data_IF_077786101397
#
_entry.id   IF_077786101397
#
_cell.length_a   1.000
_cell.length_b   1.000
_cell.length_c   1.000
_cell.angle_alpha   90.00
_cell.angle_beta   90.00
_cell.angle_gamma   90.00
#
_symmetry.space_group_name_H-M   'P 1'
#
loop_
_entity.id
_entity.type
_entity.pdbx_description
1 polymer ?
#
# COMPACT_ATOMS: atom_id res chain seq x y z
N UNK A 1 -15.29 -7.49 -15.51
CA UNK A 1 -15.58 -6.95 -14.24
C UNK A 1 -14.80 -8.12 -13.74
N UNK A 2 -14.81 -9.22 -13.35
CA UNK A 2 -13.60 -10.61 -12.64
C UNK A 2 -11.90 -9.66 -12.37
N UNK A 3 -11.91 -9.37 -13.82
CA UNK A 3 -10.11 -9.12 -12.95
C UNK A 3 -9.83 -7.88 -12.44
N UNK A 4 -11.18 -6.84 -12.06
CA UNK A 4 -10.73 -5.82 -11.10
C UNK A 4 -10.80 -6.73 -9.23
N UNK A 5 -11.80 -7.66 -9.05
CA UNK A 5 -12.00 -8.06 -8.18
C UNK A 5 -12.53 -7.53 -7.33
N UNK A 6 -11.97 -7.49 -5.63
CA UNK A 6 -12.54 -6.42 -4.89
C UNK A 6 -12.29 -5.15 -4.95
N UNK A 7 -11.39 -4.37 -5.41
CA UNK A 7 -10.99 -3.15 -6.59
C UNK A 7 -11.97 -2.83 -7.21
N UNK A 8 -13.49 -3.55 -7.40
CA UNK A 8 -14.69 -3.01 -8.14
C UNK A 8 -15.19 -2.72 -6.92
N UNK A 9 -15.21 -3.57 -5.84
CA UNK A 9 -16.08 -2.45 -4.73
C UNK A 9 -15.52 -1.06 -4.32
N UNK A 10 -14.16 -1.32 -4.27
CA UNK A 10 -13.92 0.44 -4.04
C UNK A 10 -14.03 1.47 -5.05
N UNK A 11 -14.03 1.39 -6.40
CA UNK A 11 -14.56 1.94 -7.22
C UNK A 11 -15.94 2.12 -7.49
N UNK A 12 -16.70 1.29 -6.83
CA UNK A 12 -18.23 1.21 -6.93
C UNK A 12 -18.56 2.26 -6.18
N UNK A 13 -18.02 2.05 -4.29
CA UNK A 13 -18.01 2.63 -3.34
C UNK A 13 -17.25 4.54 -3.80
N UNK A 14 -16.54 4.57 -4.56
CA UNK A 14 -16.24 6.21 -4.60
C UNK A 14 -17.50 6.43 -5.72
N UNK A 15 -18.09 5.53 -6.68
CA UNK A 15 -19.22 6.12 -7.98
C UNK A 15 -20.60 6.38 -6.98
N UNK A 16 -20.67 5.48 -5.81
CA UNK A 16 -21.67 5.60 -5.01
C UNK A 16 -22.80 6.74 -5.15
N UNK A 17 -22.38 8.07 -4.93
CA UNK A 17 -22.83 9.15 -5.13
C UNK A 17 -23.17 9.76 -6.69
N UNK A 18 -23.07 8.69 -7.61
CA UNK A 18 -23.98 9.10 -8.78
C UNK A 18 -24.96 8.37 -8.70
N UNK A 19 -25.96 9.01 -9.59
CA UNK A 19 -27.86 8.18 -9.01
C UNK A 19 -27.57 7.15 -10.23
N UNK A 20 -26.68 7.22 -11.44
CA UNK A 20 -26.56 6.25 -12.00
C UNK A 20 -26.22 4.89 -11.68
N UNK A 21 -25.26 4.63 -10.67
CA UNK A 21 -24.84 3.76 -9.99
C UNK A 21 -25.25 2.84 -8.97
N UNK A 22 -26.90 3.73 -8.64
CA UNK A 22 -27.34 3.01 -7.84
C UNK A 22 -28.16 1.55 -7.79
N UNK A 23 -28.37 2.05 -9.50
CA UNK A 23 -29.33 0.26 -9.67
C UNK A 23 -27.68 -0.83 -10.02
N UNK A 24 -26.75 -0.51 -10.07
CA UNK A 24 -25.82 -1.23 -10.52
C UNK A 24 -25.43 -1.74 -9.20
N UNK A 25 -25.54 -0.87 -8.09
CA UNK A 25 -25.83 -1.34 -6.77
C UNK A 25 -26.66 -2.18 -5.51
N UNK A 26 -27.82 -1.94 -6.55
CA UNK A 26 -28.80 -2.98 -6.05
C UNK A 26 -29.55 -4.10 -6.62
N UNK A 27 -28.67 -4.25 -7.56
CA UNK A 27 -28.61 -5.44 -8.47
C UNK A 27 -26.86 -6.68 -7.97
N UNK A 28 -25.99 -5.98 -7.83
CA UNK A 28 -24.58 -6.22 -7.26
C UNK A 28 -25.04 -6.93 -5.49
N UNK A 29 -25.77 -6.02 -5.10
CA UNK A 29 -26.41 -6.64 -3.84
C UNK A 29 -27.60 -7.58 -3.68
N UNK A 30 -28.90 -7.63 -4.37
CA UNK A 30 -29.80 -8.27 -3.85
C UNK A 30 -30.27 -9.42 -5.62
N UNK A 31 -29.39 -9.21 -6.55
CA UNK A 31 -30.01 -10.19 -7.47
C UNK A 31 -27.88 -10.32 -8.54
N UNK A 32 -27.29 -10.42 -7.96
CA UNK A 32 -25.91 -10.45 -9.03
C UNK A 32 -25.80 -11.18 -9.68
N UNK A 33 -26.86 -12.50 -9.71
CA UNK A 33 -26.70 -13.73 -10.96
C UNK A 33 -27.38 -12.99 -12.33
N UNK A 34 -27.67 -11.72 -12.20
CA UNK A 34 -28.29 -10.67 -13.26
C UNK A 34 -27.24 -9.63 -13.58
N UNK A 35 -26.09 -9.91 -12.67
CA UNK A 35 -25.02 -8.96 -13.80
C UNK A 35 -24.12 -10.24 -14.33
N UNK A 36 -24.39 -11.50 -13.92
CA UNK A 36 -23.33 -12.66 -14.65
C UNK A 36 -23.81 -13.72 -14.53
N UNK A 37 -24.22 -14.81 -15.04
CA UNK A 37 -24.69 -15.92 -14.53
C UNK A 37 -23.27 -16.87 -13.95
N UNK A 38 -23.64 -17.54 -12.91
CA UNK A 38 -22.54 -17.61 -11.95
C UNK A 38 -21.94 -17.05 -10.94
N UNK A 39 -22.31 -15.44 -11.07
CA UNK A 39 -21.74 -14.87 -10.04
C UNK A 39 -22.50 -14.66 -9.05
N UNK A 40 -21.67 -14.78 -7.49
CA UNK A 40 -22.84 -14.88 -6.20
C UNK A 40 -22.36 -13.76 -5.54
N UNK A 41 -22.11 -12.77 -5.90
CA UNK A 41 -21.74 -11.37 -5.02
C UNK A 41 -21.01 -10.70 -4.29
N UNK A 42 -20.84 -9.63 -3.55
CA UNK A 42 -19.63 -9.68 -3.18
C UNK A 42 -18.92 -10.10 -2.43
N UNK A 43 -19.24 -11.28 -1.96
CA UNK A 43 -17.80 -12.06 -1.21
C UNK A 43 -17.21 -12.76 -2.20
N UNK A 44 -17.86 -13.22 -3.33
CA UNK A 44 -16.95 -13.61 -4.85
C UNK A 44 -15.71 -12.49 -4.88
N UNK A 45 -16.54 -11.26 -5.15
CA UNK A 45 -15.38 -10.00 -5.44
C UNK A 45 -14.21 -9.92 -4.35
N UNK A 46 -14.59 -9.63 -3.31
CA UNK A 46 -13.68 -9.48 -2.11
C UNK A 46 -12.42 -10.71 -2.02
N UNK A 47 -13.09 -12.01 -1.88
CA UNK A 47 -11.88 -13.26 -2.43
C UNK A 47 -10.86 -12.99 -3.54
N UNK A 48 -11.46 -12.06 -4.53
CA UNK A 48 -10.43 -12.27 -5.88
C UNK A 48 -9.78 -11.02 -5.57
N UNK A 49 -8.25 -10.91 -5.57
CA UNK A 49 -7.62 -9.69 -5.25
C UNK A 49 -7.77 -8.80 -6.72
N UNK A 50 -7.50 -7.82 -7.26
CA UNK A 50 -7.41 -6.77 -8.40
C UNK A 50 -5.79 -7.31 -9.26
N UNK A 51 -5.98 -7.77 -10.41
CA UNK A 51 -4.91 -7.82 -11.65
C UNK A 51 -4.00 -6.93 -11.09
N UNK A 52 -3.23 -6.97 -10.91
CA UNK A 52 -1.39 -6.14 -10.68
C UNK A 52 -1.34 -5.18 -12.25
N UNK A 53 -1.71 -5.68 -13.16
CA UNK A 53 -1.50 -4.88 -14.45
C UNK A 53 -2.65 -3.85 -13.90
N UNK A 54 -4.00 -4.15 -13.72
CA UNK A 54 -5.22 -2.45 -13.27
C UNK A 54 -4.75 -1.66 -12.65
N UNK A 55 -3.62 -2.10 -11.63
CA UNK A 55 -3.64 -1.20 -10.52
C UNK A 55 -2.15 -0.39 -10.67
N UNK A 56 -1.38 -0.62 -12.30
CA UNK A 56 -0.81 0.42 -12.84
C UNK A 56 -1.11 1.30 -13.38
N UNK A 57 -2.61 1.63 -13.74
CA UNK A 57 -3.75 2.48 -13.95
C UNK A 57 -4.15 3.54 -13.31
N UNK A 58 -4.09 3.20 -11.45
CA UNK A 58 -4.39 3.70 -10.73
C UNK A 58 -4.26 5.37 -10.68
N UNK A 59 -2.73 5.66 -11.38
CA UNK A 59 -1.94 7.07 -11.27
C UNK A 59 -1.67 7.13 -12.81
N UNK A 60 -1.61 8.56 -13.13
CA UNK A 60 -0.80 9.12 -14.35
C UNK A 60 0.63 8.48 -14.33
N UNK A 61 1.00 8.13 -15.83
CA UNK A 61 2.57 7.56 -15.88
C UNK A 61 3.74 8.86 -15.41
N UNK A 62 3.54 9.93 -15.29
CA UNK A 62 3.89 10.63 -14.51
C UNK A 62 4.19 10.55 -13.06
N UNK A 63 2.93 10.31 -12.84
CA UNK A 63 3.24 10.23 -10.85
C UNK A 63 3.64 8.46 -10.51
N UNK A 64 3.71 7.76 -11.89
CA UNK A 64 3.90 6.45 -11.69
C UNK A 64 5.37 6.26 -11.47
N UNK A 65 6.32 6.86 -12.48
CA UNK A 65 7.87 7.10 -12.33
C UNK A 65 8.32 8.02 -11.45
N UNK A 66 7.51 8.83 -10.62
CA UNK A 66 7.83 9.39 -9.52
C UNK A 66 7.52 8.81 -8.04
N UNK A 67 6.68 7.78 -8.25
CA UNK A 67 6.80 7.10 -6.79
C UNK A 67 8.10 5.89 -7.04
N UNK A 68 7.95 5.49 -8.30
CA UNK A 68 9.04 4.73 -8.57
C UNK A 68 10.20 5.11 -8.30
N UNK A 69 10.20 6.18 -8.30
CA UNK A 69 11.89 7.19 -8.34
C UNK A 69 12.10 6.92 -6.59
N UNK A 70 10.92 7.59 -5.94
CA UNK A 70 10.55 7.56 -4.33
C UNK A 70 11.09 6.17 -3.64
N UNK A 71 10.39 5.25 -4.12
CA UNK A 71 10.52 3.97 -3.82
C UNK A 71 11.79 3.37 -3.27
N UNK A 72 12.52 3.81 -4.70
CA UNK A 72 14.32 2.92 -4.91
C UNK A 72 15.12 4.39 -4.46
N UNK A 73 15.02 4.99 -3.37
CA UNK A 73 15.56 5.77 -2.52
C UNK A 73 16.13 5.01 -1.43
N UNK A 74 17.40 4.93 -0.95
CA UNK A 74 17.94 4.52 0.48
C UNK A 74 17.53 4.81 1.64
N UNK A 75 17.29 6.49 1.77
CA UNK A 75 17.24 6.85 2.67
C UNK A 75 15.79 8.05 2.14
N UNK A 76 14.41 7.62 2.62
CA UNK A 76 13.05 8.60 2.04
C UNK A 76 12.56 9.33 2.90
N UNK A 77 13.18 9.36 4.69
CA UNK A 77 13.27 10.28 5.81
C UNK A 77 13.87 11.64 5.37
N UNK A 78 13.32 12.87 5.57
CA UNK A 78 14.10 14.30 5.58
C UNK A 78 14.44 14.09 3.60
N UNK A 79 14.26 13.19 2.78
CA UNK A 79 14.60 13.47 1.50
C UNK A 79 13.81 14.74 0.22
N UNK A 80 14.38 15.84 0.26
CA UNK A 80 13.35 16.68 -0.11
C UNK A 80 12.67 16.45 -1.61
N UNK A 81 12.96 15.61 -2.25
CA UNK A 81 11.96 14.69 -3.33
C UNK A 81 10.54 14.52 -2.52
N UNK A 82 10.37 14.02 -0.92
CA UNK A 82 9.00 14.08 -0.74
C UNK A 82 7.98 15.41 -0.72
N UNK A 83 9.31 16.61 -0.50
CA UNK A 83 8.33 17.78 -0.47
C UNK A 83 8.23 18.35 -2.03
N UNK A 84 9.32 18.43 -2.83
CA UNK A 84 8.66 18.39 -4.44
C UNK A 84 7.84 17.66 -4.81
N UNK A 85 7.67 15.94 -4.80
CA UNK A 85 6.62 15.59 -4.51
C UNK A 85 5.17 16.25 -4.51
N UNK A 86 4.83 16.21 -3.30
CA UNK A 86 3.89 16.92 -2.30
C UNK A 86 3.52 18.17 -3.16
N UNK A 87 4.38 18.92 -3.01
CA UNK A 87 4.10 20.78 -4.01
C UNK A 87 3.68 20.32 -5.00
N UNK A 88 4.47 19.27 -6.16
CA UNK A 88 3.22 19.10 -7.76
C UNK A 88 2.40 18.49 -7.42
N UNK A 89 2.15 17.46 -6.62
CA UNK A 89 1.28 16.38 -7.06
C UNK A 89 -0.11 16.44 -5.90
N UNK A 90 0.41 16.74 -4.58
CA UNK A 90 -0.56 16.78 -3.14
C UNK A 90 -0.44 18.44 -3.12
N UNK A 91 -0.61 19.36 -3.82
CA UNK A 91 -1.05 20.38 -3.10
C UNK A 91 -2.42 21.17 -3.70
N UNK A 92 -3.29 20.49 -5.14
CA UNK A 92 -4.70 21.00 -5.23
C UNK A 92 -5.52 20.52 -4.49
N UNK A 93 -6.32 21.21 -4.11
CA UNK A 93 -7.87 20.71 -3.27
C UNK A 93 -8.06 19.53 -3.09
N UNK A 94 -8.34 18.94 -4.38
CA UNK A 94 -8.38 17.19 -4.68
C UNK A 94 -7.18 16.85 -4.67
N UNK A 95 -6.08 16.63 -4.29
CA UNK A 95 -4.82 15.91 -3.73
C UNK A 95 -5.62 14.77 -2.97
N UNK A 96 -6.57 14.98 -2.02
CA UNK A 96 -6.75 13.59 -0.96
C UNK A 96 -7.25 12.44 -1.93
N UNK A 97 -7.69 12.62 -3.05
CA UNK A 97 -8.34 11.48 -3.79
C UNK A 97 -6.97 11.06 -4.58
N UNK A 98 -6.33 11.92 -5.37
CA UNK A 98 -5.16 11.05 -6.03
C UNK A 98 -4.28 10.75 -4.55
N UNK A 99 -3.63 11.06 -3.63
CA UNK A 99 -3.10 10.49 -2.45
C UNK A 99 -3.51 8.89 -2.05
N UNK A 100 -4.89 8.85 -1.95
CA UNK A 100 -5.40 7.31 -2.02
C UNK A 100 -5.35 6.26 -3.37
N UNK A 101 -5.51 6.71 -4.23
CA UNK A 101 -5.17 5.86 -5.25
C UNK A 101 -3.23 6.00 -5.69
N UNK A 102 -2.44 6.79 -5.51
CA UNK A 102 -0.92 6.64 -4.78
C UNK A 102 -1.16 5.33 -4.00
N UNK A 103 -1.59 5.21 -3.29
CA UNK A 103 -1.40 4.40 -2.08
C UNK A 103 -2.16 2.69 -2.53
N UNK A 104 -2.86 2.98 -3.13
CA UNK A 104 -3.35 1.75 -4.28
C UNK A 104 -2.51 1.32 -5.17
N UNK A 105 -1.91 2.12 -5.80
CA UNK A 105 -0.53 2.05 -7.11
C UNK A 105 0.49 1.40 -6.28
N UNK A 106 1.07 1.82 -4.91
CA UNK A 106 1.96 0.94 -4.20
C UNK A 106 2.03 -0.38 -4.08
N UNK A 107 0.91 -0.83 -4.25
CA UNK A 107 0.47 -2.63 -4.23
C UNK A 107 0.76 -2.98 -5.95
N UNK A 108 1.27 -2.41 -7.20
CA UNK A 108 1.61 -2.65 -8.41
C UNK A 108 3.33 -2.88 -8.46
N UNK A 109 3.81 -2.38 -7.56
CA UNK A 109 5.04 -2.21 -7.79
C UNK A 109 5.90 -3.29 -6.69
N UNK A 110 5.13 -4.26 -5.96
CA UNK A 110 5.44 -4.98 -5.07
C UNK A 110 5.72 -6.44 -5.83
N UNK A 111 5.33 -6.82 -6.77
CA UNK A 111 5.76 -7.96 -8.28
C UNK A 111 6.65 -7.57 -8.69
N UNK A 112 7.60 -6.44 -8.47
CA UNK A 112 8.75 -5.80 -9.97
C UNK A 112 10.03 -6.55 -8.96
N UNK A 113 10.89 -7.09 -9.11
CA UNK A 113 11.80 -7.75 -8.41
C UNK A 113 13.00 -7.15 -7.92
N UNK A 114 12.92 -4.81 -8.59
CA UNK A 114 13.22 -4.17 -7.54
C UNK A 114 12.93 -3.78 -6.53
N UNK A 115 11.55 -3.88 -6.27
CA UNK A 115 11.04 -3.89 -5.28
C UNK A 115 10.49 -4.69 -3.86
N UNK A 116 11.33 -6.15 -4.20
CA UNK A 116 11.19 -6.86 -3.49
C UNK A 116 12.32 -6.95 -2.18
N UNK A 117 13.39 -6.60 -2.72
CA UNK A 117 14.65 -6.09 -1.74
C UNK A 117 13.86 -5.56 -0.22
N UNK A 118 14.49 -5.63 0.93
CA UNK A 118 14.68 -5.31 2.28
C UNK A 118 13.98 -4.24 2.48
N UNK A 119 15.13 -3.40 1.73
CA UNK A 119 15.50 -1.90 1.99
C UNK A 119 14.42 -1.00 1.01
N UNK A 120 13.97 -2.02 -0.22
CA UNK A 120 12.80 -1.39 -0.65
C UNK A 120 11.30 -1.65 -0.50
N UNK A 121 11.50 -2.20 0.75
CA UNK A 121 10.05 -3.04 1.78
C UNK A 121 9.94 -2.01 2.62
N UNK A 122 11.05 -1.83 3.36
CA UNK A 122 11.05 -0.95 4.51
C UNK A 122 11.11 1.04 3.78
N UNK A 123 11.50 1.22 2.28
CA UNK A 123 10.90 2.32 2.00
C UNK A 123 9.84 2.39 1.43
N UNK A 124 8.74 1.31 1.27
CA UNK A 124 7.33 1.41 0.87
C UNK A 124 6.99 1.67 2.12
N UNK A 125 7.46 1.10 2.85
CA UNK A 125 6.30 1.00 4.66
C UNK A 125 6.55 2.94 5.11
N UNK A 126 7.79 3.50 4.71
CA UNK A 126 7.84 4.51 5.05
C UNK A 126 7.41 5.53 3.82
N UNK A 127 6.71 4.99 2.54
CA UNK A 127 6.27 6.06 2.14
C UNK A 127 5.07 5.88 2.12
N UNK A 128 3.98 4.95 2.38
CA UNK A 128 2.53 4.69 3.08
C UNK A 128 2.65 5.57 4.32
N UNK A 129 3.63 5.23 5.54
CA UNK A 129 3.27 6.08 6.32
C UNK A 129 3.53 7.90 5.95
N UNK A 130 4.02 7.72 5.91
CA UNK A 130 4.18 9.33 5.08
C UNK A 130 3.04 9.95 3.94
N UNK A 131 2.35 9.32 3.25
CA UNK A 131 1.35 9.55 2.70
C UNK A 131 0.02 9.55 3.09
N UNK A 132 -0.28 8.24 4.79
CA UNK A 132 -0.93 8.22 5.69
C UNK A 132 -1.21 9.76 6.49
N UNK A 133 0.05 9.57 7.22
CA UNK A 133 0.17 10.98 7.70
C UNK A 133 -0.30 12.58 7.61
N UNK A 134 -0.22 12.78 6.00
CA UNK A 134 -0.29 14.00 5.26
C UNK A 134 -1.22 13.46 4.61
N UNK A 135 -2.25 12.65 5.03
CA UNK A 135 -3.79 13.31 4.96
C UNK A 135 -4.57 13.48 5.67
N UNK A 136 -5.90 14.39 5.31
CA UNK A 136 -6.39 15.45 5.54
C UNK A 136 -6.89 14.93 6.68
N UNK A 137 -7.61 15.29 8.34
CA UNK A 137 -8.49 15.04 9.08
C UNK A 137 -10.09 14.78 8.68
N UNK A 138 -10.91 13.76 9.06
CA UNK A 138 -12.21 13.34 8.15
C UNK A 138 -12.25 12.54 7.16
N UNK A 139 -12.90 12.26 6.31
CA UNK A 139 -13.10 11.79 4.73
C UNK A 139 -12.43 11.29 4.00
N UNK A 140 -11.13 12.15 3.93
CA UNK A 140 -9.60 11.61 3.30
C UNK A 140 -9.10 10.90 4.29
N UNK A 141 -9.25 11.51 5.68
CA UNK A 141 -7.90 9.99 5.92
C UNK A 141 -8.95 8.91 6.29
N UNK A 142 -10.13 8.69 6.60
CA UNK A 142 -10.49 7.57 6.16
C UNK A 142 -10.91 6.55 5.17
N UNK A 143 -10.61 7.29 3.92
CA UNK A 143 -10.67 6.84 2.61
C UNK A 143 -9.07 6.19 2.20
N UNK A 144 -8.13 7.21 3.03
CA UNK A 144 -6.62 6.22 2.66
C UNK A 144 -6.39 4.89 3.55
N UNK A 145 -7.33 5.52 4.77
CA UNK A 145 -7.08 3.92 5.76
C UNK A 145 -7.88 2.83 5.18
N UNK A 146 -9.03 3.28 4.28
CA UNK A 146 -9.76 2.22 3.23
C UNK A 146 -8.76 1.37 2.40
N UNK A 147 -7.92 2.56 2.10
CA UNK A 147 -6.89 1.80 0.83
C UNK A 147 -6.02 1.14 1.16
N UNK A 148 -5.58 1.57 2.22
CA UNK A 148 -4.58 0.83 3.08
C UNK A 148 -4.37 -0.53 3.49
N UNK A 149 -5.62 -0.84 4.22
CA UNK A 149 -5.87 -2.31 4.79
C UNK A 149 -6.85 -2.73 4.27
N UNK A 150 -7.62 -2.60 2.59
CA UNK A 150 -8.68 -3.15 2.23
C UNK A 150 -8.26 -4.75 1.61
N UNK A 151 -6.89 -4.80 1.44
CA UNK A 151 -6.68 -6.14 1.09
C UNK A 151 -6.94 -7.49 2.50
N UNK A 152 -6.94 -6.85 3.27
CA UNK A 152 -7.13 -7.52 4.75
C UNK A 152 -8.40 -8.63 4.69
N UNK A 153 -9.67 -7.72 3.60
CA UNK A 153 -11.23 -8.08 4.02
C UNK A 153 -11.26 -8.74 2.78
N UNK A 154 -10.21 -9.45 2.32
CA UNK A 154 -10.16 -10.90 1.21
C UNK A 154 -9.15 -11.62 1.48
N UNK A 155 -7.84 -12.10 2.67
CA UNK A 155 -6.87 -12.34 2.96
C UNK A 155 -7.26 -13.61 2.88
N UNK A 156 -6.38 -14.50 2.10
CA UNK A 156 -6.39 -15.80 2.10
C UNK A 156 -5.33 -16.65 1.92
N UNK A 157 -4.45 -17.60 2.62
CA UNK A 157 -2.55 -17.73 2.65
C UNK A 157 -2.61 -18.45 1.38
N UNK A 158 -2.83 -18.15 -0.23
CA UNK A 158 -2.55 -19.00 -0.65
C UNK A 158 -2.35 -17.85 -2.16
N UNK A 159 -1.72 -18.11 -3.06
CA UNK A 159 -1.63 -17.74 -4.62
C UNK A 159 -3.50 -17.81 -5.00
N UNK A 160 -4.25 -16.26 -5.52
CA UNK A 160 -3.38 -15.20 -5.94
C UNK A 160 -2.61 -14.31 -4.99
N UNK A 161 -3.61 -14.49 -3.61
CA UNK A 161 -3.71 -13.39 -1.89
C UNK A 161 -2.26 -13.82 -1.23
N UNK A 162 -1.18 -13.36 -1.68
CA UNK A 162 0.39 -12.94 -0.95
C UNK A 162 0.13 -12.74 0.12
N UNK A 163 1.25 -13.11 0.86
CA UNK A 163 1.24 -12.33 2.65
C UNK A 163 1.61 -10.48 1.88
N UNK A 164 2.37 -10.82 1.04
CA UNK A 164 2.90 -9.70 0.07
C UNK A 164 1.73 -8.01 0.28
N UNK A 165 0.09 -8.11 -0.08
CA UNK A 165 -0.54 -7.79 0.08
C UNK A 165 -1.08 -6.90 1.59
N UNK A 166 -0.41 -7.72 2.36
CA UNK A 166 -0.86 -7.35 4.07
C UNK A 166 0.16 -6.80 4.61
N UNK A 167 1.36 -7.46 4.78
CA UNK A 167 2.68 -6.77 5.31
C UNK A 167 2.37 -5.48 5.05
N UNK A 168 2.71 -4.20 4.04
CA UNK A 168 3.02 -3.42 3.65
C UNK A 168 2.18 -2.46 4.79
N UNK A 169 0.81 -3.06 4.86
CA UNK A 169 -0.02 -1.89 5.74
C UNK A 169 0.45 -2.63 7.76
N UNK A 170 0.48 -3.43 7.42
CA UNK A 170 1.47 -4.20 9.32
C UNK A 170 2.77 -3.47 9.71
N UNK A 171 3.35 -3.04 8.31
CA UNK A 171 4.56 -2.24 8.55
C UNK A 171 4.33 -0.76 8.58
N UNK A 172 3.01 -0.68 8.34
CA UNK A 172 3.25 1.10 8.49
C UNK A 172 2.30 0.96 10.35
N UNK A 173 1.34 0.25 10.40
CA UNK A 173 1.27 0.17 11.80
C UNK A 173 2.37 0.07 13.34
N UNK A 174 3.46 -0.92 12.87
CA UNK A 174 4.45 -0.67 13.51
C UNK A 174 5.37 0.62 13.40
N UNK A 175 5.59 1.04 12.51
CA UNK A 175 5.94 2.22 12.24
C UNK A 175 5.13 3.70 13.17
N UNK A 176 4.21 3.40 12.88
CA UNK A 176 3.13 4.33 13.59
C UNK A 176 3.39 4.53 15.33
N UNK A 177 3.35 3.17 15.84
CA UNK A 177 3.43 2.95 17.19
C UNK A 177 4.91 3.82 17.96
N UNK A 178 5.67 3.68 17.38
CA UNK A 178 7.08 4.11 17.30
C UNK A 178 6.73 6.01 17.34
N UNK A 179 6.46 6.15 16.05
CA UNK A 179 6.60 7.75 15.35
C UNK A 179 5.43 8.29 15.44
N UNK A 180 4.31 7.77 15.88
CA UNK A 180 2.53 8.80 15.92
C UNK A 180 1.65 8.15 16.61
N UNK A 181 1.29 7.55 17.81
CA UNK A 181 0.64 6.26 18.23
C UNK A 181 -0.76 6.76 18.28
N UNK A 182 -1.62 8.00 17.93
CA UNK A 182 -2.65 8.61 17.85
C UNK A 182 -2.94 7.73 16.80
N UNK A 183 -2.74 7.79 15.50
CA UNK A 183 -3.07 7.23 14.20
C UNK A 183 -2.31 5.98 13.93
N UNK A 184 -1.63 4.90 14.58
CA UNK A 184 -1.82 3.74 15.04
C UNK A 184 -2.63 3.20 15.39
N UNK A 185 -3.63 3.90 16.61
CA UNK A 185 -4.55 3.39 17.59
C UNK A 185 -5.44 3.32 16.29
N UNK A 186 -5.71 4.76 15.64
CA UNK A 186 -6.49 4.99 14.45
C UNK A 186 -6.76 3.64 13.30
N UNK A 187 -5.65 3.10 13.16
CA UNK A 187 -5.74 2.26 12.21
C UNK A 187 -6.10 0.83 12.78
N UNK A 188 -5.68 0.83 14.36
CA UNK A 188 -6.31 -1.13 14.83
C UNK A 188 -7.78 -0.48 14.69
N UNK A 189 -8.35 0.54 15.21
CA UNK A 189 -9.85 0.63 15.62
C UNK A 189 -10.84 0.77 14.09
N UNK A 190 -9.71 1.25 13.10
CA UNK A 190 -10.87 0.85 11.96
C UNK A 190 -10.81 -0.25 11.42
N UNK A 191 -9.59 -1.23 11.75
CA UNK A 191 -9.75 -2.77 11.82
C UNK A 191 -10.69 -3.57 11.90
N UNK A 192 -10.71 -3.09 13.38
CA UNK A 192 -11.95 -3.77 13.85
C UNK A 192 -13.21 -3.36 13.19
N UNK A 193 -13.20 -1.85 13.10
CA UNK A 193 -14.80 -1.30 13.05
C UNK A 193 -14.70 -2.13 11.53
N UNK A 194 -14.48 -1.84 10.94
CA UNK A 194 -14.32 -1.95 9.14
C UNK A 194 -14.74 -3.56 9.04
N UNK A 195 -14.22 -4.43 9.86
CA UNK A 195 -14.52 -6.03 9.75
C UNK A 195 -15.87 -6.39 10.29
N UNK A 196 -16.53 -5.70 10.91
CA UNK A 196 -18.10 -5.54 11.41
C UNK A 196 -18.74 -4.62 10.57
N UNK A 197 -18.89 -3.48 10.06
CA UNK A 197 -19.62 -3.17 9.50
C UNK A 197 -19.47 -2.69 7.78
N UNK A 198 -18.67 -3.08 7.54
CA UNK A 198 -18.39 -2.96 5.88
C UNK A 198 -19.63 -3.83 5.01
N UNK A 199 -19.44 -4.66 5.19
CA UNK A 199 -20.88 -5.47 5.14
C UNK A 199 -21.58 -6.77 6.03
N UNK A 200 -22.05 -6.42 7.03
CA UNK A 200 -22.63 -7.35 8.05
C UNK A 200 -22.74 -8.88 7.16
N UNK A 201 -23.35 -9.17 6.60
CA UNK A 201 -23.47 -10.60 5.56
C UNK A 201 -22.24 -11.49 5.65
N UNK A 202 -21.10 -10.90 5.74
CA UNK A 202 -19.50 -11.03 5.41
C UNK A 202 -18.97 -10.89 7.08
N UNK A 203 -19.19 -10.24 7.98
CA UNK A 203 -18.56 -10.07 8.73
C UNK A 203 -17.59 -11.00 9.88
N UNK A 204 -18.13 -12.79 9.78
CA UNK A 204 -17.59 -13.73 10.54
C UNK A 204 -16.45 -13.92 9.21
N UNK A 205 -16.67 -13.85 7.54
CA UNK A 205 -15.84 -14.24 6.20
C UNK A 205 -14.27 -12.98 6.70
N UNK A 206 -14.77 -11.15 7.17
CA UNK A 206 -13.71 -10.51 7.06
C UNK A 206 -12.63 -11.09 8.38
N UNK A 207 -13.13 -10.89 9.65
CA UNK A 207 -12.55 -11.85 10.98
C UNK A 207 -11.60 -12.36 10.61
N UNK A 208 -12.28 -13.43 9.93
CA UNK A 208 -11.18 -15.14 9.78
C UNK A 208 -10.38 -15.09 8.40
N UNK A 209 -10.31 -13.34 7.57
CA UNK A 209 -9.40 -13.14 6.54
C UNK A 209 -8.45 -11.88 7.17
N UNK A 210 -8.88 -11.68 8.29
CA UNK A 210 -7.85 -10.61 9.23
C UNK A 210 -7.23 -11.73 10.06
N UNK A 211 -7.58 -12.99 10.94
CA UNK A 211 -7.18 -13.61 12.15
C UNK A 211 -6.19 -14.14 11.40
N UNK A 212 -6.81 -14.79 9.86
CA UNK A 212 -5.61 -15.83 8.95
C UNK A 212 -4.37 -14.96 8.40
N UNK A 213 -4.26 -13.57 7.87
CA UNK A 213 -3.45 -12.42 7.76
C UNK A 213 -2.33 -12.44 9.19
N UNK A 214 -3.55 -11.87 9.89
CA UNK A 214 -1.98 -11.79 11.31
C UNK A 214 -1.58 -12.76 11.94
N UNK A 215 -1.77 -14.30 11.90
CA UNK A 215 -0.98 -15.41 11.45
C UNK A 215 -0.35 -15.99 10.62
N UNK A 216 -0.55 -15.83 9.71
CA UNK A 216 0.47 -15.81 8.54
C UNK A 216 1.45 -14.61 8.83
N UNK A 217 1.35 -13.64 8.90
CA UNK A 217 2.26 -12.53 9.07
C UNK A 217 3.04 -13.43 10.30
N UNK A 218 2.50 -13.92 11.15
CA UNK A 218 3.54 -14.44 12.46
C UNK A 218 4.11 -15.04 12.21
N UNK A 219 3.62 -16.12 12.10
CA UNK A 219 4.35 -17.43 10.97
C UNK A 219 5.37 -17.57 9.98
N UNK A 220 5.57 -15.84 9.20
CA UNK A 220 6.63 -15.26 8.56
C UNK A 220 7.24 -14.32 9.29
N UNK A 221 7.30 -14.89 10.40
CA UNK A 221 8.56 -13.94 11.76
C UNK A 221 8.21 -12.44 11.72
N UNK A 222 7.06 -11.71 11.26
CA UNK A 222 6.84 -10.45 11.89
C UNK A 222 6.00 -10.22 13.38
N UNK A 223 6.96 -9.40 14.11
CA UNK A 223 6.22 -8.97 15.41
C UNK A 223 4.69 -8.89 16.37
N UNK A 224 4.30 -9.44 15.52
CA UNK A 224 2.55 -9.05 15.65
C UNK A 224 2.41 -9.39 16.99
N UNK A 225 2.72 -9.86 18.29
CA UNK A 225 2.27 -9.91 19.51
C UNK A 225 3.25 -8.89 19.68
N UNK A 226 4.64 -8.37 20.02
CA UNK A 226 5.16 -7.15 20.67
C UNK A 226 4.19 -5.62 20.12
N UNK A 227 3.69 -5.26 18.08
CA UNK A 227 2.97 -4.54 17.90
C UNK A 227 1.55 -4.50 18.64
N UNK A 228 0.61 -5.62 18.61
CA UNK A 228 -0.58 -5.64 19.61
C UNK A 228 -0.87 -5.44 20.86
N UNK A 229 0.37 -5.72 21.44
CA UNK A 229 0.52 -5.95 23.04
C UNK A 229 1.26 -4.88 23.38
N UNK A 230 1.73 -3.44 22.65
CA UNK A 230 2.60 -2.60 22.42
C UNK A 230 2.07 -1.36 23.73
N UNK A 231 2.57 -0.82 24.90
CA UNK A 231 1.91 0.27 25.99
C UNK A 231 1.62 0.91 25.33
N UNK A 232 1.54 2.05 24.17
CA UNK A 232 1.00 2.61 23.18
C UNK A 232 -0.28 2.44 22.45
N UNK A 233 -0.28 1.28 22.35
CA UNK A 233 -1.81 0.76 22.50
C UNK A 233 -2.86 1.27 23.12
N UNK A 234 -3.73 1.92 23.02
CA UNK A 234 -4.79 1.79 24.15
C UNK A 234 -5.28 0.66 24.67
N UNK A 235 -5.43 0.64 26.15
CA UNK A 235 -6.22 -0.72 27.00
C UNK A 235 -7.68 -1.52 26.04
N UNK A 236 -8.64 -0.59 25.72
CA UNK A 236 -9.95 -0.77 25.59
C UNK A 236 -9.56 -0.99 24.05
N UNK A 237 -8.42 -0.55 23.32
CA UNK A 237 -8.60 -0.94 22.04
C UNK A 237 -8.22 -2.11 21.91
N UNK A 238 -6.93 -2.59 22.47
CA UNK A 238 -6.06 -3.68 23.00
C UNK A 238 -7.55 -5.08 23.27
N UNK A 239 -7.91 -4.46 23.77
CA UNK A 239 -9.32 -5.87 24.25
C UNK A 239 -10.39 -5.86 23.72
N UNK A 240 -10.95 -4.89 22.41
CA UNK A 240 -11.84 -5.44 22.02
C UNK A 240 -11.20 -5.89 20.31
N UNK A 241 -9.80 -5.69 19.84
CA UNK A 241 -9.01 -5.97 18.77
C UNK A 241 -9.24 -8.11 19.04
N UNK A 242 -9.00 -8.44 20.80
CA UNK A 242 -8.81 -9.57 21.33
C UNK A 242 -10.51 -10.19 20.96
N UNK A 243 -11.72 -9.69 21.41
CA UNK A 243 -12.43 -10.11 21.18
C UNK A 243 -13.19 -10.15 20.07
N UNK A 244 -13.18 -9.63 18.98
CA UNK A 244 -13.21 -9.51 17.92
C UNK A 244 -11.92 -10.19 16.43
N UNK A 245 -10.57 -10.65 16.96
CA UNK A 245 -10.38 -11.49 16.57
C UNK A 245 -8.99 -12.58 16.92
N UNK A 246 -10.01 -13.53 17.87
CA UNK A 246 -9.56 -14.05 18.85
C UNK A 246 -8.23 -15.43 18.70
N UNK A 247 -8.51 -15.20 17.48
CA UNK A 247 -7.50 -16.64 16.63
C UNK A 247 -6.37 -15.94 16.89
N UNK A 248 -6.32 -15.01 16.68
CA UNK A 248 -4.42 -14.20 16.57
C UNK A 248 -3.87 -14.46 17.86
N UNK A 249 -4.50 -14.83 18.90
CA UNK A 249 -3.89 -15.60 20.28
C UNK A 249 -4.05 -16.67 20.30
N UNK A 250 -4.77 -17.40 19.98
CA UNK A 250 -4.91 -18.61 20.70
C UNK A 250 -3.62 -19.82 19.50
N UNK A 251 -3.52 -19.44 18.30
CA UNK A 251 -2.93 -20.31 17.20
C UNK A 251 -1.27 -21.17 18.37
N UNK A 252 -0.97 -20.66 19.34
CA UNK A 252 0.34 -21.50 19.60
C UNK A 252 0.27 -22.97 19.89
N UNK A 253 -0.97 -23.33 19.19
CA UNK A 253 -1.06 -25.27 19.92
C UNK A 253 -1.44 -25.83 18.91
N UNK A 254 -0.83 -25.90 17.60
CA UNK A 254 -0.73 -27.43 16.63
C UNK A 254 0.29 -27.18 15.26
N UNK A 255 1.14 -27.28 15.68
CA UNK A 255 2.58 -28.35 14.73
C UNK A 255 3.87 -28.19 14.88
N UNK A 256 4.32 -29.14 14.36
CA UNK A 256 5.62 -28.93 15.20
C UNK A 256 6.37 -28.21 14.02
N UNK A 257 7.57 -27.93 14.50
CA UNK A 257 8.52 -26.66 13.62
C UNK A 257 8.90 -27.50 12.52
N UNK A 258 8.63 -26.69 11.43
CA UNK A 258 9.56 -27.08 9.70
C UNK A 258 11.11 -26.97 9.67
N UNK A 259 11.53 -27.53 9.81
CA UNK A 259 13.36 -27.44 9.75
C UNK A 259 13.74 -26.57 8.40
N UNK A 260 14.42 -25.81 8.75
CA UNK A 260 15.36 -24.35 8.04
C UNK A 260 16.15 -24.87 6.53
N UNK A 261 15.52 -24.77 5.44
CA UNK A 261 16.13 -24.76 4.33
C UNK A 261 17.66 -24.28 3.94
N UNK A 262 17.92 -24.53 4.65
CA UNK A 262 19.62 -24.19 4.09
C UNK A 262 20.58 -25.34 3.13
N UNK A 263 20.73 -24.56 1.76
CA UNK A 263 21.47 -25.10 0.86
C UNK A 263 21.86 -26.70 0.94
N UNK A 264 21.50 -27.28 -0.85
CA UNK A 264 22.28 -28.54 -0.99
C UNK A 264 22.16 -28.35 -2.60
N UNK A 265 23.58 -27.60 -3.23
CA UNK A 265 23.53 -27.86 -4.46
C UNK A 265 25.18 -28.13 -4.66
N UNK A 266 25.27 -29.91 -4.73
CA UNK A 266 26.65 -30.30 -4.70
C UNK A 266 26.44 -31.78 -5.25
N UNK A 267 26.80 -32.44 -6.25
CA UNK A 267 26.82 -33.91 -6.39
C UNK A 267 26.39 -34.77 -7.00
N UNK A 268 25.78 -35.36 -8.06
CA UNK A 268 26.05 -37.14 -7.76
C UNK A 268 26.32 -37.46 -9.49
N UNK A 269 27.67 -37.88 -9.56
CA UNK A 269 28.23 -38.69 -10.67
C UNK A 269 27.53 -39.31 -11.89
N UNK A 270 28.34 -38.83 -12.85
CA UNK A 270 28.79 -40.01 -13.86
C UNK A 270 29.37 -41.39 -13.65
N UNK A 271 29.21 -42.57 -14.42
CA UNK A 271 29.45 -42.54 -15.08
C UNK A 271 28.11 -43.60 -16.63
N UNK A 272 28.49 -43.52 -17.68
CA UNK A 272 29.52 -44.56 -18.66
C UNK A 272 29.16 -44.09 -19.66
N UNK A 273 30.02 -45.14 -21.16
CA UNK A 273 30.66 -44.88 -22.67
C UNK A 273 29.96 -45.72 -23.40
N UNK A 274 29.47 -45.15 -24.90
CA UNK A 274 29.75 -46.06 -26.10
C UNK A 274 30.21 -44.59 -27.38
N UNK A 275 30.86 -44.93 -28.13
CA UNK A 275 31.17 -44.31 -28.95
C UNK A 275 31.29 -44.03 -30.48
N UNK A 276 31.76 -43.12 -31.56
CA UNK A 276 32.02 -43.43 -32.74
C UNK A 276 32.72 -42.00 -33.04
N UNK A 277 33.17 -42.07 -33.74
CA UNK A 277 34.12 -41.04 -34.69
C UNK A 277 33.33 -39.80 -35.72
N UNK A 278 33.79 -38.48 -36.34
CA UNK A 278 35.01 -38.78 -37.02
C UNK A 278 35.25 -37.02 -37.31
N UNK A 279 36.60 -36.91 -37.65
CA UNK A 279 37.78 -35.89 -37.95
C UNK A 279 38.07 -34.70 -37.67
N UNK A 280 39.35 -34.04 -38.37
CA UNK A 280 39.89 -32.86 -37.28
C UNK A 280 40.59 -32.56 -38.07
N UNK A 281 41.07 -31.14 -38.63
CA UNK A 281 43.16 -30.59 -38.54
C UNK A 281 42.96 -29.39 -37.75
N UNK A 282 44.26 -29.49 -37.79
CA UNK A 282 45.04 -28.34 -36.90
C UNK A 282 45.83 -27.04 -37.75
N UNK A 283 46.38 -26.20 -37.30
CA UNK A 283 46.29 -25.45 -35.79
C UNK A 283 46.80 -23.83 -36.36
N UNK A 284 48.00 -22.83 -35.99
CA UNK A 284 47.97 -22.60 -34.31
C UNK A 284 48.00 -21.25 -33.50
N UNK A 285 47.88 -20.62 -32.81
CA UNK A 285 47.52 -19.30 -32.32
C UNK A 285 48.45 -18.30 -32.05
N UNK A 286 48.04 -16.91 -31.75
CA UNK A 286 48.71 -15.81 -31.66
C UNK A 286 48.38 -14.64 -30.45
N UNK A 287 49.22 -14.42 -30.06
CA UNK A 287 48.70 -12.99 -28.88
C UNK A 287 48.57 -11.84 -29.11
N UNK A 288 48.17 -11.03 -28.14
CA UNK A 288 47.71 -9.89 -28.66
C UNK A 288 48.61 -8.67 -28.63
N UNK A 289 47.90 -7.32 -29.36
CA UNK A 289 48.89 -6.15 -29.19
C UNK A 289 48.22 -5.66 -27.83
N UNK A 290 49.66 -4.54 -27.95
CA UNK A 290 49.16 -3.58 -26.45
C UNK A 290 49.10 -2.39 -26.87
N UNK A 291 48.80 -1.49 -26.23
CA UNK A 291 47.92 0.27 -25.78
C UNK A 291 48.93 0.59 -26.95
N UNK A 292 48.34 1.72 -27.48
CA UNK A 292 48.93 3.10 -27.88
C UNK A 292 48.11 4.57 -26.85
N UNK A 293 48.98 5.83 -27.07
CA UNK A 293 49.06 6.90 -26.08
C UNK A 293 49.11 8.07 -26.62
N UNK A 294 48.09 9.29 -26.14
CA UNK A 294 48.16 10.76 -26.33
C UNK A 294 47.04 11.11 -26.96
N UNK A 295 47.07 12.24 -26.15
CA UNK A 295 47.26 13.19 -25.43
C UNK A 295 46.10 14.10 -24.86
N UNK A 296 46.81 15.33 -23.96
CA UNK A 296 45.52 16.23 -23.55
C UNK A 296 46.22 17.34 -24.67
N UNK A 297 45.16 18.28 -24.70
CA UNK A 297 45.31 19.90 -24.98
C UNK A 297 44.74 20.60 -24.56
N UNK A 298 45.08 22.06 -23.56
CA UNK A 298 44.29 22.74 -23.24
C UNK A 298 44.43 23.92 -23.55
N UNK A 299 43.40 24.96 -23.89
CA UNK A 299 43.34 26.40 -24.25
C UNK A 299 41.87 26.96 -23.39
N UNK A 300 42.03 28.79 -23.34
CA UNK A 300 41.39 29.21 -22.72
C UNK A 300 41.62 30.86 -22.96
N UNK A 301 40.86 31.70 -22.98
CA UNK A 301 40.79 32.88 -22.90
C UNK A 301 39.84 33.61 -24.44
N UNK A 302 39.47 34.53 -25.38
CA UNK A 302 38.93 35.85 -24.38
C UNK A 302 37.48 35.89 -24.24
N UNK A 303 37.13 36.88 -23.96
CA UNK A 303 35.72 37.82 -23.90
C UNK A 303 34.98 37.85 -25.79
N UNK A 304 33.90 38.32 -25.36
CA UNK A 304 33.51 40.03 -25.53
C UNK A 304 31.85 39.27 -25.36
N UNK A 305 31.06 40.98 -25.29
CA UNK A 305 29.68 41.32 -24.80
C UNK A 305 29.04 41.81 -25.61
N UNK A 306 27.15 41.27 -25.43
CA UNK A 306 26.73 41.70 -25.96
C UNK A 306 24.95 40.80 -25.73
N UNK A 307 24.36 40.77 -24.69
CA UNK A 307 22.98 41.98 -24.06
C UNK A 307 21.81 41.37 -24.85
N UNK A 308 20.31 40.65 -24.33
CA UNK A 308 19.64 40.19 -24.65
C UNK A 308 18.63 39.97 -23.21
N UNK A 309 17.58 40.57 -23.26
CA UNK A 309 16.64 40.82 -21.98
C UNK A 309 15.37 39.60 -22.46
N UNK A 310 14.72 39.23 -22.06
CA UNK A 310 14.37 39.29 -20.24
C UNK A 310 14.00 37.67 -20.08
N UNK A 311 13.23 37.22 -19.07
CA UNK A 311 11.65 37.67 -18.82
C UNK A 311 11.48 36.80 -17.40
N UNK A 312 11.00 37.73 -16.34
CA UNK A 312 10.56 36.80 -14.93
C UNK A 312 11.51 36.04 -14.15
N UNK A 313 11.77 37.51 -13.32
CA UNK A 313 12.25 37.28 -11.39
C UNK A 313 10.77 38.18 -11.04
N UNK A 314 10.57 38.44 -10.07
CA UNK A 314 9.35 39.02 -9.13
C UNK A 314 8.30 37.35 -8.93
N UNK A 315 7.93 37.37 -7.67
CA UNK A 315 8.45 37.51 -6.47
C UNK A 315 9.10 36.63 -5.39
N UNK A 316 9.94 37.41 -4.63
CA UNK A 316 10.21 36.63 -3.97
C UNK A 316 10.41 38.15 -2.81
N UNK A 317 9.85 38.12 -1.44
CA UNK A 317 9.74 38.85 -0.96
C UNK A 317 9.46 38.38 0.86
N UNK A 318 9.96 39.17 1.73
CA UNK A 318 10.05 38.61 2.99
C UNK A 318 9.02 38.27 3.71
N UNK A 319 9.04 37.15 4.49
CA UNK A 319 7.84 37.03 5.77
C UNK A 319 8.98 36.49 6.66
N UNK A 320 9.27 37.24 7.84
CA UNK A 320 10.04 36.65 8.87
C UNK A 320 9.08 35.95 9.71
N UNK A 321 10.22 34.78 10.58
CA UNK A 321 9.41 34.17 11.46
C UNK A 321 9.35 35.13 13.32
N UNK A 322 7.69 34.91 13.44
CA UNK A 322 7.71 35.47 14.73
C UNK A 322 7.57 34.23 15.69
N UNK A 323 8.09 34.58 16.92
CA UNK A 323 7.37 33.90 17.93
C UNK A 323 5.88 33.54 18.80
N UNK A 324 5.51 33.03 19.10
CA UNK A 324 4.08 33.40 19.58
C UNK A 324 3.02 32.53 18.49
N UNK A 325 1.72 32.37 19.35
CA UNK A 325 1.39 31.84 21.15
C UNK A 325 1.22 30.32 21.15
N UNK A 326 1.42 29.64 22.26
CA UNK A 326 0.74 28.73 22.76
C UNK A 326 -1.04 28.34 23.01
N UNK A 327 -1.41 28.20 21.64
CA UNK A 327 -2.54 27.62 20.89
C UNK A 327 -3.11 25.72 21.29
N UNK A 328 -3.49 25.99 22.51
CA UNK A 328 -4.09 24.90 23.44
C UNK A 328 -5.03 24.34 22.59
N UNK A 329 -4.64 23.23 21.64
CA UNK A 329 -5.43 22.76 20.76
C UNK A 329 -6.54 21.48 21.59
N UNK A 330 -7.69 22.35 21.51
CA UNK A 330 -9.15 21.37 22.25
C UNK A 330 -9.01 20.74 21.32
N UNK A 331 -8.18 19.49 20.91
CA UNK A 331 -8.69 18.15 20.66
C UNK A 331 -10.06 17.29 21.01
N UNK A 332 -10.73 17.53 20.53
CA UNK A 332 -12.33 17.42 21.19
C UNK A 332 -12.61 15.97 21.29
N UNK A 333 -13.26 15.47 22.02
CA UNK A 333 -13.47 14.11 22.41
C UNK A 333 -14.01 13.25 21.75
N UNK A 334 -13.54 12.12 21.22
CA UNK A 334 -14.00 11.59 20.06
C UNK A 334 -15.57 11.27 19.77
N UNK A 335 -16.38 11.05 20.98
CA UNK A 335 -17.66 11.12 21.75
C UNK A 335 -18.66 12.40 20.81
N UNK A 336 -17.48 13.74 20.18
CA UNK A 336 -18.37 14.19 19.98
C UNK A 336 -18.40 14.38 17.86
N UNK A 337 -17.11 14.00 17.74
CA UNK A 337 -16.82 13.22 16.25
C UNK A 337 -17.78 12.36 15.85
N UNK A 338 -17.74 11.44 16.71
CA UNK A 338 -18.53 10.34 16.06
C UNK A 338 -19.84 10.51 15.73
N UNK A 339 -20.85 12.06 16.64
CA UNK A 339 -22.25 12.27 15.70
C UNK A 339 -22.47 12.98 14.85
N UNK A 340 -20.72 13.57 14.68
CA UNK A 340 -20.86 14.52 13.49
C UNK A 340 -20.85 13.52 12.38
N UNK A 341 -19.85 12.34 12.49
CA UNK A 341 -19.90 11.64 11.28
C UNK A 341 -21.35 10.65 11.03
N UNK A 342 -22.25 10.19 12.59
CA UNK A 342 -23.12 9.74 12.45
C UNK A 342 -24.55 11.15 11.44
N UNK A 343 -24.37 11.86 12.01
CA UNK A 343 -25.57 13.00 11.16
C UNK A 343 -24.77 13.01 9.65
N UNK A 344 -23.53 13.30 8.93
CA UNK A 344 -23.25 13.55 7.59
C UNK A 344 -23.93 11.85 6.83
N UNK A 345 -24.09 10.91 7.39
CA UNK A 345 -24.42 9.58 6.95
C UNK A 345 -25.75 8.80 7.53
N UNK A 346 -26.39 10.11 8.57
CA UNK A 346 -27.57 9.67 9.09
C UNK A 346 -28.76 9.33 7.83
N UNK A 347 -29.25 10.27 7.45
CA UNK A 347 -30.22 10.71 6.39
C UNK A 347 -29.80 9.38 5.33
N UNK A 348 -28.71 9.56 5.07
CA UNK A 348 -27.87 8.29 3.91
C UNK A 348 -28.09 6.68 4.71
N UNK A 349 -27.98 5.90 6.35
CA UNK A 349 -28.22 5.35 6.84
C UNK A 349 -29.91 4.98 6.96
N UNK A 350 -30.44 6.11 7.32
CA UNK A 350 -32.08 5.95 7.57
C UNK A 350 -32.69 5.66 6.15
N UNK A 351 -32.33 6.21 4.79
CA UNK A 351 -32.25 6.02 3.40
C UNK A 351 -32.32 4.98 3.10
N UNK A 352 -30.96 4.31 3.11
CA UNK A 352 -30.74 3.07 3.33
C UNK A 352 -31.92 2.05 3.34
N UNK A 353 -31.78 2.41 5.40
CA UNK A 353 -32.48 1.34 6.02
C UNK A 353 -34.09 1.07 5.17
N UNK A 354 -34.81 2.45 5.16
CA UNK A 354 -35.88 2.72 4.44
C UNK A 354 -36.11 1.76 2.73
N UNK A 355 -35.13 2.01 2.12
CA UNK A 355 -35.00 1.55 0.90
C UNK A 355 -34.06 0.11 0.92
N UNK A 356 -34.38 -0.31 1.85
CA UNK A 356 -34.31 -2.07 2.09
C UNK A 356 -35.61 -2.59 3.33
N UNK A 357 -36.33 -2.08 3.35
CA UNK A 357 -38.00 -2.31 3.89
C UNK A 357 -38.80 -2.79 2.61
N UNK A 358 -38.62 -1.43 2.09
CA UNK A 358 -39.43 -1.36 0.72
C UNK A 358 -39.08 -1.87 -0.38
#
# INVERSE_FOLDING_TARGET
MLMLGRDLVLVLMRLSKIPQFIPLWKTLLHNPSALLPKFNGIGQLMSMPCSNFLLSFRVSLHVSRRVEFLLKLKNLAGSKHLDWFAKIHLSAVDSGSLRAEIMRYVWYNIHLPEFQQPAAIETRAQFLNWLLRNAKAGAEMQWCKLMLLFDWLGFENQPPNSLTFVEPAFSVIRHLISSYPPLANSLVDFLIRISNTFHPSLTSYFSNCITTAMVSLSAAGMPIADVLDNPRLEKPLKDSFRETFPGVFFAKKTSPPLAPIIASVSDITKPSTSALSTEQPTLPPVEPPKKSRKKNVKRKISSDVESGEDIASTVIEVLELSDGDEEEDKSQPLSVLLPMLREEFKEHLERLDIAMRE
#
